data_IF_298679317554
#
_entry.id   IF_298679317554
#
_cell.length_a   1.000
_cell.length_b   1.000
_cell.length_c   1.000
_cell.angle_alpha   90.00
_cell.angle_beta   90.00
_cell.angle_gamma   90.00
#
_symmetry.space_group_name_H-M   'P 1'
#
loop_
_entity.id
_entity.type
_entity.pdbx_description
1 polymer ?
#
# COMPACT_ATOMS: atom_id res chain seq x y z
N UNK A 1 9.92 19.19 12.33
CA UNK A 1 10.44 19.07 11.11
C UNK A 1 9.97 19.38 9.79
N UNK A 2 10.72 19.69 9.20
CA UNK A 2 10.30 20.27 7.71
C UNK A 2 9.93 19.21 6.69
N UNK A 3 8.39 18.99 5.92
CA UNK A 3 8.53 18.06 4.58
C UNK A 3 9.53 18.48 3.49
N UNK A 4 10.35 19.21 3.33
CA UNK A 4 11.40 19.66 2.42
C UNK A 4 12.84 18.84 2.41
N UNK A 5 13.03 18.23 4.56
CA UNK A 5 14.08 17.70 5.15
C UNK A 5 13.89 16.77 4.40
N UNK A 6 13.45 16.08 3.59
CA UNK A 6 13.15 14.12 2.51
C UNK A 6 12.97 14.64 1.36
N UNK A 7 13.41 15.78 0.88
CA UNK A 7 13.56 15.91 -1.00
C UNK A 7 15.06 15.50 -0.76
N UNK A 8 14.68 14.68 -2.10
CA UNK A 8 15.63 14.32 -3.41
C UNK A 8 15.32 14.39 -4.91
N UNK A 9 16.55 14.64 -5.35
CA UNK A 9 16.11 14.64 -6.84
C UNK A 9 16.31 13.19 -7.35
N UNK A 10 14.53 12.61 -7.84
CA UNK A 10 14.43 11.79 -8.30
C UNK A 10 13.98 12.32 -10.05
N UNK A 11 14.57 11.37 -10.81
CA UNK A 11 14.75 11.78 -12.48
C UNK A 11 12.79 11.02 -12.70
N UNK A 12 12.33 11.88 -13.33
CA UNK A 12 10.91 10.89 -13.40
C UNK A 12 11.57 9.77 -14.11
N UNK A 13 11.93 9.66 -15.17
CA UNK A 13 12.57 8.60 -16.19
C UNK A 13 13.00 6.69 -15.42
N UNK A 14 12.90 7.11 -13.72
CA UNK A 14 13.32 6.11 -12.79
C UNK A 14 12.13 5.91 -12.00
N UNK A 15 11.15 6.67 -12.42
CA UNK A 15 9.67 5.67 -12.21
C UNK A 15 8.91 5.00 -12.66
N UNK A 16 9.09 3.25 -11.80
CA UNK A 16 8.39 2.40 -13.05
C UNK A 16 7.25 2.49 -13.28
N UNK A 17 6.94 2.28 -14.74
CA UNK A 17 5.66 2.23 -15.29
C UNK A 17 4.72 1.25 -15.86
N UNK A 18 6.16 -0.25 -15.53
CA UNK A 18 5.56 -1.15 -16.13
C UNK A 18 6.26 -2.29 -15.22
N UNK A 19 5.64 -3.52 -14.78
CA UNK A 19 6.51 -4.85 -13.76
C UNK A 19 6.68 -5.03 -14.72
N UNK A 20 8.36 -6.06 -13.84
CA UNK A 20 9.07 -6.72 -14.33
C UNK A 20 8.26 -7.92 -14.71
N UNK A 21 8.13 -8.87 -15.98
CA UNK A 21 7.91 -9.88 -15.88
C UNK A 21 8.19 -10.87 -15.18
N UNK A 22 9.27 -11.41 -14.61
CA UNK A 22 9.69 -12.10 -13.54
C UNK A 22 9.83 -11.05 -12.27
N UNK A 23 8.75 -11.25 -11.40
CA UNK A 23 9.14 -10.22 -10.14
C UNK A 23 10.02 -10.32 -9.10
N UNK A 24 10.31 -11.44 -9.10
CA UNK A 24 11.85 -11.66 -8.09
C UNK A 24 13.20 -10.96 -8.78
N UNK A 25 12.93 -10.64 -10.02
CA UNK A 25 14.17 -10.20 -10.64
C UNK A 25 14.77 -8.70 -10.50
N UNK A 26 13.91 -8.13 -9.55
CA UNK A 26 14.18 -6.59 -9.18
C UNK A 26 14.95 -6.43 -8.66
N UNK A 27 15.65 -5.11 -8.40
CA UNK A 27 17.33 -5.08 -7.83
C UNK A 27 16.65 -4.98 -6.37
N UNK A 28 17.49 -5.13 -5.19
CA UNK A 28 17.41 -5.24 -3.92
C UNK A 28 18.45 -4.35 -3.03
N UNK A 29 18.28 -3.40 -2.67
CA UNK A 29 19.21 -2.77 -2.02
C UNK A 29 19.10 -3.08 -0.37
N UNK A 30 20.05 -4.19 0.04
CA UNK A 30 20.16 -3.99 1.80
C UNK A 30 20.97 -3.28 1.94
N UNK A 31 19.88 -2.51 3.17
CA UNK A 31 20.51 -1.72 4.39
C UNK A 31 20.55 -1.92 5.72
N UNK A 32 21.81 -1.75 6.28
CA UNK A 32 22.21 -2.01 7.71
C UNK A 32 21.59 -0.63 8.47
N UNK A 33 20.65 -0.80 9.53
CA UNK A 33 19.99 0.89 9.69
C UNK A 33 20.83 1.35 10.94
N UNK A 34 21.87 0.57 11.63
CA UNK A 34 22.71 0.64 12.74
C UNK A 34 23.76 1.29 12.05
N UNK A 35 24.25 0.96 10.75
CA UNK A 35 25.43 1.33 10.08
C UNK A 35 25.83 2.31 9.16
N UNK A 36 24.16 2.12 8.34
CA UNK A 36 24.21 3.01 7.17
C UNK A 36 24.86 2.27 5.74
N UNK A 37 25.62 1.32 6.19
CA UNK A 37 25.97 0.70 4.94
C UNK A 37 24.65 -0.09 4.16
N UNK A 38 25.22 -0.19 3.38
CA UNK A 38 24.48 -0.86 1.95
C UNK A 38 25.33 -2.16 1.48
N UNK A 39 24.36 -3.14 0.84
CA UNK A 39 24.83 -3.74 -0.42
C UNK A 39 23.63 -4.11 -1.63
N UNK A 40 24.31 -4.34 -2.75
CA UNK A 40 23.21 -4.38 -3.92
C UNK A 40 23.33 -5.64 -4.19
N UNK A 41 21.84 -6.16 -4.91
CA UNK A 41 21.44 -7.50 -4.85
C UNK A 41 20.34 -7.73 -5.74
N UNK A 42 19.63 -8.56 -6.22
CA UNK A 42 18.12 -8.97 -6.32
C UNK A 42 17.42 -9.33 -5.42
N UNK A 43 16.06 -9.17 -5.90
CA UNK A 43 15.15 -9.54 -4.75
C UNK A 43 14.83 -11.04 -4.56
N UNK A 44 15.23 -12.24 -5.07
CA UNK A 44 15.67 -13.18 -5.25
C UNK A 44 16.51 -14.10 -3.93
N UNK A 45 17.36 -12.49 -4.12
CA UNK A 45 18.53 -12.97 -3.13
C UNK A 45 18.18 -13.02 -1.83
N UNK A 46 16.89 -12.47 -1.07
CA UNK A 46 16.12 -12.02 0.04
C UNK A 46 16.75 -12.98 1.11
N UNK A 47 16.97 -13.92 1.04
CA UNK A 47 16.81 -15.25 1.77
C UNK A 47 18.43 -15.50 2.45
N UNK A 48 19.05 -14.44 1.63
CA UNK A 48 20.72 -14.36 2.49
C UNK A 48 20.75 -13.47 3.89
N UNK A 49 19.13 -12.84 3.96
CA UNK A 49 18.93 -11.39 5.29
C UNK A 49 18.14 -12.24 6.07
N UNK A 50 17.29 -13.04 5.55
CA UNK A 50 16.62 -13.83 6.70
C UNK A 50 17.38 -15.22 7.36
N UNK A 51 16.51 -15.57 8.41
CA UNK A 51 17.17 -16.63 9.60
C UNK A 51 16.16 -17.55 9.63
N UNK A 52 16.62 -19.04 9.84
CA UNK A 52 15.86 -19.27 10.59
C UNK A 52 14.95 -18.57 12.21
N UNK A 53 13.40 -18.78 12.33
CA UNK A 53 13.00 -18.31 13.72
C UNK A 53 12.55 -16.77 13.26
N UNK A 54 12.87 -16.36 12.28
CA UNK A 54 12.09 -15.05 11.68
C UNK A 54 10.93 -15.32 11.59
N UNK A 55 9.60 -13.90 11.38
CA UNK A 55 8.93 -14.16 10.86
C UNK A 55 8.72 -12.94 10.11
N UNK A 56 8.10 -13.18 8.80
CA UNK A 56 8.27 -12.08 7.74
C UNK A 56 6.68 -12.11 7.77
N UNK A 57 6.22 -10.72 8.05
CA UNK A 57 4.62 -10.02 7.98
C UNK A 57 4.11 -9.75 6.43
N UNK A 58 3.22 -10.21 5.77
CA UNK A 58 2.81 -9.54 4.46
C UNK A 58 1.84 -9.24 4.86
N UNK A 59 1.10 -8.14 4.11
CA UNK A 59 -0.87 -7.88 3.92
C UNK A 59 -0.71 -8.50 3.13
N UNK A 60 -2.26 -9.13 2.95
CA UNK A 60 -2.95 -10.29 2.26
C UNK A 60 -3.99 -9.44 1.69
N UNK A 61 -4.28 -8.36 1.92
CA UNK A 61 -4.89 -7.45 1.21
C UNK A 61 -5.06 -7.23 -0.25
N UNK A 62 -6.90 -7.58 -1.06
CA UNK A 62 -6.62 -7.72 -2.19
C UNK A 62 -7.52 -6.38 -2.92
N UNK A 63 -6.63 -5.97 -3.89
CA UNK A 63 -7.41 -4.67 -4.64
C UNK A 63 -8.71 -5.35 -5.74
N UNK A 64 -9.30 -4.23 -4.96
CA UNK A 64 -10.84 -4.42 -6.08
C UNK A 64 -11.05 -3.40 -7.28
N UNK A 65 -10.94 -3.68 -8.15
CA UNK A 65 -11.73 -3.02 -9.33
C UNK A 65 -12.28 -1.94 -9.40
N UNK A 66 -11.66 -0.88 -8.79
CA UNK A 66 -12.37 0.00 -8.12
C UNK A 66 -12.12 1.27 -8.96
N UNK A 67 -12.27 1.36 -10.06
CA UNK A 67 -12.38 2.85 -11.21
C UNK A 67 -12.94 2.07 -12.16
N UNK A 68 -14.45 3.14 -12.29
CA UNK A 68 -15.24 3.08 -13.14
C UNK A 68 -15.70 3.91 -13.92
N UNK A 69 -15.95 3.78 -15.22
CA UNK A 69 -16.07 4.74 -16.23
C UNK A 69 -17.82 4.06 -16.37
N UNK A 70 -18.94 5.65 -16.74
CA UNK A 70 -19.62 5.41 -16.81
C UNK A 70 -20.50 6.84 -17.90
N UNK A 71 -21.84 7.29 -17.62
CA UNK A 71 -21.96 8.55 -18.60
C UNK A 71 -23.16 8.79 -17.59
N UNK A 72 -23.70 10.15 -17.58
CA UNK A 72 -24.36 11.01 -16.70
C UNK A 72 -25.69 10.76 -17.19
N UNK A 73 -27.05 10.16 -16.65
CA UNK A 73 -28.15 10.35 -17.69
C UNK A 73 -28.91 11.31 -17.83
N UNK A 74 -29.19 11.01 -18.99
CA UNK A 74 -29.91 12.56 -19.85
C UNK A 74 -28.86 13.36 -20.96
N UNK A 75 -27.68 12.94 -20.17
CA UNK A 75 -26.37 14.67 -21.02
C UNK A 75 -25.59 13.73 -21.53
N UNK A 76 -25.38 12.32 -21.65
CA UNK A 76 -24.17 11.32 -21.98
C UNK A 76 -22.94 11.97 -21.75
N UNK A 77 -22.90 12.88 -20.82
CA UNK A 77 -21.47 12.94 -20.36
C UNK A 77 -20.47 11.79 -19.69
N UNK A 78 -19.25 11.92 -19.72
CA UNK A 78 -18.63 10.79 -19.51
C UNK A 78 -18.28 11.47 -18.15
N UNK A 79 -18.19 10.36 -17.08
CA UNK A 79 -18.10 9.89 -15.63
C UNK A 79 -16.90 9.56 -15.39
N UNK A 80 -15.89 10.00 -14.50
CA UNK A 80 -14.94 8.43 -14.07
C UNK A 80 -15.60 8.45 -12.44
N UNK A 81 -15.53 7.01 -11.79
CA UNK A 81 -15.88 6.90 -10.62
C UNK A 81 -14.59 6.23 -10.30
N UNK A 82 -14.53 6.41 -8.95
CA UNK A 82 -13.52 5.88 -7.90
C UNK A 82 -13.55 5.07 -6.39
N UNK A 83 -14.07 3.97 -6.33
CA UNK A 83 -14.65 3.42 -4.94
C UNK A 83 -13.60 3.99 -4.11
N UNK A 84 -13.88 4.48 -2.87
CA UNK A 84 -12.81 4.16 -1.86
C UNK A 84 -13.44 3.52 -0.85
N UNK A 85 -14.43 3.98 -0.05
CA UNK A 85 -15.16 3.36 0.95
C UNK A 85 -16.14 2.81 1.15
N UNK A 86 -16.63 1.77 1.32
CA UNK A 86 -17.93 1.03 1.57
C UNK A 86 -18.44 0.93 2.56
N UNK A 87 -19.71 2.10 2.68
CA UNK A 87 -20.76 2.37 3.77
C UNK A 87 -21.91 1.53 3.87
N UNK A 88 -22.78 1.55 4.77
CA UNK A 88 -24.41 1.18 4.82
C UNK A 88 -24.99 0.77 3.64
N UNK A 89 -25.88 0.05 2.87
CA UNK A 89 -26.67 0.16 2.29
C UNK A 89 -26.15 0.13 0.73
N UNK A 90 -25.31 -0.45 0.25
CA UNK A 90 -24.46 0.05 -0.87
C UNK A 90 -24.28 1.09 -1.49
N UNK A 91 -24.07 2.10 -0.13
CA UNK A 91 -23.45 3.33 -0.45
C UNK A 91 -22.37 3.37 -0.22
N UNK A 92 -21.23 4.20 -1.29
CA UNK A 92 -19.87 4.69 -1.50
C UNK A 92 -19.38 5.75 -1.51
N UNK A 93 -18.49 5.57 -0.52
CA UNK A 93 -17.91 7.02 -0.65
C UNK A 93 -16.54 7.20 -1.51
N UNK A 94 -17.06 8.16 -2.26
CA UNK A 94 -16.42 7.94 -4.12
C UNK A 94 -15.38 8.88 -4.26
N UNK A 95 -14.36 9.25 -5.26
CA UNK A 95 -14.13 10.21 -5.98
C UNK A 95 -14.18 10.07 -7.35
N UNK A 96 -15.05 11.66 -7.79
CA UNK A 96 -15.80 11.11 -8.89
C UNK A 96 -14.59 12.24 -10.15
N UNK A 97 -14.80 12.26 -10.94
CA UNK A 97 -14.07 13.26 -12.21
C UNK A 97 -15.21 13.33 -13.42
N UNK A 98 -15.42 14.26 -13.98
CA UNK A 98 -15.33 15.80 -13.18
C UNK A 98 -16.56 15.78 -12.48
N UNK A 99 -15.86 16.43 -11.12
CA UNK A 99 -17.15 16.75 -9.67
C UNK A 99 -18.03 17.75 -10.34
N UNK A 100 -17.83 18.61 -11.01
CA UNK A 100 -19.00 19.79 -11.02
C UNK A 100 -20.01 19.52 -12.26
N UNK A 101 -19.83 17.77 -12.45
CA UNK A 101 -21.05 17.29 -13.52
C UNK A 101 -22.02 16.22 -12.78
N UNK A 102 -21.17 16.05 -11.64
CA UNK A 102 -21.67 15.75 -10.37
C UNK A 102 -22.47 15.98 -8.69
N UNK A 103 -23.46 16.47 -8.44
CA UNK A 103 -24.43 17.17 -7.95
C UNK A 103 -25.20 15.84 -7.24
N UNK A 104 -25.63 16.23 -5.73
CA UNK A 104 -26.75 15.64 -5.05
C UNK A 104 -27.95 15.24 -6.10
N UNK A 105 -28.73 13.95 -6.38
CA UNK A 105 -29.36 13.71 -7.58
C UNK A 105 -28.85 13.27 -8.87
N UNK A 106 -27.52 13.78 -9.17
CA UNK A 106 -26.69 13.00 -10.48
C UNK A 106 -27.19 11.51 -10.10
N UNK A 107 -27.82 10.91 -11.52
CA UNK A 107 -27.68 9.07 -11.43
C UNK A 107 -26.71 9.15 -12.60
N UNK A 108 -25.78 8.51 -12.41
CA UNK A 108 -24.72 8.00 -13.41
C UNK A 108 -25.07 6.48 -13.90
N UNK A 109 -25.11 5.73 -15.20
CA UNK A 109 -25.02 4.77 -15.80
C UNK A 109 -23.38 4.30 -15.99
N UNK A 110 -23.62 3.05 -15.80
CA UNK A 110 -22.30 2.01 -16.25
C UNK A 110 -22.63 0.65 -17.06
N UNK A 111 -22.05 0.06 -18.12
CA UNK A 111 -21.93 -0.88 -18.72
C UNK A 111 -22.88 -0.97 -19.47
N UNK A 112 -23.95 -0.17 -19.82
CA UNK A 112 -25.10 -0.06 -20.68
C UNK A 112 -26.25 -0.05 -19.15
N UNK A 113 -26.57 0.59 -18.46
CA UNK A 113 -27.82 0.58 -17.32
C UNK A 113 -27.52 -1.13 -16.28
N UNK A 114 -26.43 -2.04 -16.58
CA UNK A 114 -26.00 -3.07 -15.31
C UNK A 114 -25.32 -2.67 -13.98
N UNK A 115 -25.26 -1.51 -14.05
CA UNK A 115 -25.07 -0.73 -12.47
C UNK A 115 -25.06 0.62 -12.38
N UNK A 116 -26.39 1.10 -12.21
CA UNK A 116 -26.89 2.49 -11.71
C UNK A 116 -26.07 2.74 -10.23
N UNK A 117 -26.05 4.54 -10.16
CA UNK A 117 -25.65 5.31 -8.65
C UNK A 117 -26.47 5.99 -9.18
N UNK A 118 -26.56 6.87 -8.17
CA UNK A 118 -27.25 7.93 -7.65
C UNK A 118 -26.51 8.82 -6.59
N UNK A 119 -25.74 9.90 -6.57
CA UNK A 119 -24.79 11.05 -5.69
C UNK A 119 -26.22 11.57 -4.61
N UNK A 120 -25.85 10.90 -3.52
CA UNK A 120 -26.87 11.28 -2.30
C UNK A 120 -26.38 12.01 -1.39
N UNK A 121 -25.08 12.11 -1.25
CA UNK A 121 -24.25 13.28 -0.62
C UNK A 121 -22.89 14.08 -1.66
N UNK A 122 -22.63 15.14 -0.78
CA UNK A 122 -21.34 15.69 -1.06
C UNK A 122 -20.61 15.36 0.48
N UNK A 123 -19.64 15.17 0.75
CA UNK A 123 -18.86 14.99 2.07
C UNK A 123 -17.43 15.52 1.71
N UNK A 124 -16.56 15.62 3.15
CA UNK A 124 -15.22 15.69 3.15
C UNK A 124 -14.21 15.97 1.66
N UNK A 125 -13.32 17.01 1.62
CA UNK A 125 -12.69 16.72 0.07
C UNK A 125 -13.22 16.68 -0.89
N UNK A 126 -15.08 17.15 -1.12
CA UNK A 126 -15.27 17.20 -2.22
C UNK A 126 -15.85 15.75 -2.83
N UNK A 127 -15.56 14.69 -1.66
CA UNK A 127 -15.71 13.15 -2.41
C UNK A 127 -17.64 12.79 -2.49
N UNK A 128 -17.71 11.90 -2.86
CA UNK A 128 -19.48 12.00 -3.20
C UNK A 128 -19.70 10.54 -2.37
N UNK A 129 -21.08 10.63 -1.69
CA UNK A 129 -21.75 9.37 -1.33
C UNK A 129 -22.28 9.09 -2.45
N UNK A 130 -22.32 8.03 -2.92
CA UNK A 130 -23.32 6.74 -4.15
C UNK A 130 -23.92 6.11 -3.56
N UNK A 131 -25.44 5.66 -4.20
CA UNK A 131 -26.12 4.67 -3.55
C UNK A 131 -25.90 3.88 -4.80
N UNK A 132 -25.59 2.67 -4.96
CA UNK A 132 -25.54 1.83 -6.30
C UNK A 132 -26.67 0.98 -5.99
N UNK A 133 -26.85 0.98 -7.40
CA UNK A 133 -28.40 -0.09 -7.44
C UNK A 133 -28.11 -0.85 -8.99
N UNK A 134 -28.21 -2.28 -8.85
CA UNK A 134 -27.78 -3.42 -9.64
C UNK A 134 -28.44 -4.53 -8.99
N UNK A 135 -28.68 -5.54 -9.97
CA UNK A 135 -29.05 -6.67 -9.77
C UNK A 135 -28.17 -8.18 -9.88
N UNK A 136 -28.10 -8.23 -8.92
CA UNK A 136 -26.69 -9.71 -8.78
C UNK A 136 -26.15 -9.37 -7.51
N UNK A 137 -24.88 -9.42 -7.69
CA UNK A 137 -23.78 -9.84 -6.95
C UNK A 137 -22.56 -8.51 -7.13
N UNK A 138 -22.50 -7.65 -6.34
CA UNK A 138 -21.94 -6.27 -6.81
C UNK A 138 -20.32 -6.22 -7.01
N UNK A 139 -19.68 -7.50 -6.83
CA UNK A 139 -18.43 -7.58 -6.54
C UNK A 139 -17.89 -8.13 -8.43
N UNK A 140 -18.67 -9.44 -8.67
CA UNK A 140 -19.06 -9.93 -9.89
C UNK A 140 -19.58 -8.95 -11.09
N UNK A 141 -20.00 -7.52 -10.51
CA UNK A 141 -20.59 -6.61 -11.59
C UNK A 141 -19.32 -5.62 -11.75
N UNK A 142 -18.56 -5.03 -10.58
CA UNK A 142 -17.03 -4.84 -10.44
C UNK A 142 -16.23 -5.17 -11.34
N UNK A 143 -15.81 -6.54 -11.21
CA UNK A 143 -14.85 -7.28 -12.15
C UNK A 143 -15.10 -7.27 -13.76
N UNK A 144 -16.67 -7.09 -13.90
CA UNK A 144 -16.85 -7.13 -15.02
C UNK A 144 -17.00 -5.47 -15.75
N UNK A 145 -16.68 -4.82 -14.89
CA UNK A 145 -17.48 -2.95 -15.40
C UNK A 145 -15.50 -2.56 -14.92
N UNK A 146 -15.47 -2.62 -13.79
CA UNK A 146 -13.99 -1.67 -13.28
C UNK A 146 -12.88 -2.24 -13.48
N UNK A 147 -12.26 -1.15 -13.70
CA UNK A 147 -10.68 -1.38 -13.83
C UNK A 147 -9.91 -1.29 -12.76
N UNK A 148 -8.66 -1.87 -12.69
CA UNK A 148 -7.85 -1.48 -11.74
C UNK A 148 -6.89 0.03 -11.46
N UNK A 149 -7.39 0.38 -9.86
CA UNK A 149 -7.12 1.49 -9.87
C UNK A 149 -5.64 1.89 -9.29
N UNK A 150 -4.86 2.08 -10.84
CA UNK A 150 -3.30 2.46 -10.49
C UNK A 150 -2.71 3.72 -10.07
N UNK A 151 -1.72 4.00 -9.52
CA UNK A 151 -1.50 4.70 -8.71
C UNK A 151 -1.47 6.17 -10.14
N UNK A 152 -1.91 7.21 -9.64
CA UNK A 152 -1.50 8.60 -10.59
C UNK A 152 -0.45 8.33 -11.44
N UNK A 153 0.34 7.91 -10.82
CA UNK A 153 2.20 8.61 -11.77
C UNK A 153 2.64 7.03 -12.67
N UNK A 154 1.03 5.79 -12.61
CA UNK A 154 1.71 4.94 -13.47
C UNK A 154 0.46 5.59 -14.72
N UNK A 155 1.14 5.56 -15.57
CA UNK A 155 0.42 6.80 -16.81
C UNK A 155 0.26 5.28 -18.26
N UNK A 156 0.94 4.33 -18.12
CA UNK A 156 0.67 3.09 -19.05
C UNK A 156 -0.10 1.98 -18.60
N UNK A 157 -1.71 1.75 -19.45
CA UNK A 157 -2.03 0.94 -19.05
C UNK A 157 -2.02 -0.53 -18.60
N UNK A 158 -2.42 -0.98 -17.66
CA UNK A 158 -1.95 -2.51 -17.45
C UNK A 158 -2.14 -4.00 -18.13
N UNK A 159 -1.13 -4.27 -18.88
CA UNK A 159 -2.14 -5.27 -19.78
C UNK A 159 -2.79 -7.09 -19.12
N UNK A 160 -2.27 -7.02 -17.70
CA UNK A 160 -2.75 -7.82 -17.00
C UNK A 160 -2.89 -7.18 -15.60
N UNK A 161 -4.00 -7.24 -15.40
CA UNK A 161 -4.72 -6.86 -13.72
C UNK A 161 -4.22 -7.32 -12.81
N UNK A 162 -3.70 -9.02 -13.20
CA UNK A 162 -3.06 -9.49 -11.99
C UNK A 162 -1.34 -9.00 -11.24
N UNK A 163 -1.06 -8.54 -12.58
CA UNK A 163 0.25 -7.97 -11.92
C UNK A 163 0.32 -6.79 -11.09
N UNK A 164 -1.13 -6.39 -10.65
CA UNK A 164 -1.12 -5.27 -9.73
C UNK A 164 -1.94 -5.39 -8.21
N UNK A 165 -1.35 -7.03 -8.27
CA UNK A 165 -1.81 -7.74 -6.83
C UNK A 165 -0.63 -9.02 -6.50
N UNK A 166 -1.26 -8.66 -5.34
CA UNK A 166 0.61 -9.92 -4.67
C UNK A 166 -0.07 -11.57 -5.12
N UNK A 167 0.79 -12.31 -5.25
CA UNK A 167 0.50 -13.82 -5.17
C UNK A 167 -0.27 -14.24 -3.73
N UNK A 168 -0.71 -13.62 -2.84
CA UNK A 168 -1.25 -14.12 -1.97
C UNK A 168 -2.33 -12.85 -1.54
N UNK A 169 -2.92 -12.27 -2.17
CA UNK A 169 -3.60 -11.79 -2.20
C UNK A 169 -5.08 -12.00 -1.21
N UNK A 170 -5.81 -12.02 -0.34
CA UNK A 170 -7.32 -13.30 0.18
C UNK A 170 -8.17 -11.66 0.21
N UNK A 171 -8.36 -10.77 1.14
CA UNK A 171 -9.29 -10.03 1.82
C UNK A 171 -9.48 -8.87 1.01
N UNK A 172 -10.80 -8.78 0.13
CA UNK A 172 -11.38 -8.12 -0.80
C UNK A 172 -11.48 -6.61 0.20
N UNK A 173 -11.16 -5.28 -0.75
CA UNK A 173 -11.45 -3.92 -0.23
C UNK A 173 -10.52 -3.28 -0.49
N UNK A 174 -9.19 -3.26 -0.99
CA UNK A 174 -8.31 -2.12 -1.29
C UNK A 174 -8.70 -1.89 -1.84
N UNK A 175 -7.86 -0.24 -2.29
CA UNK A 175 -7.81 0.43 -3.29
C UNK A 175 -6.54 0.94 -4.14
N UNK A 176 -5.58 0.25 -3.31
CA UNK A 176 -4.51 0.17 -3.77
C UNK A 176 -3.41 -1.37 -3.48
N UNK A 177 -2.52 -1.83 -4.22
CA UNK A 177 -1.64 -3.23 -3.62
C UNK A 177 -0.43 -2.72 -2.93
N UNK A 178 -0.75 -3.62 -2.00
CA UNK A 178 0.80 -3.58 -0.83
C UNK A 178 1.96 -3.87 -1.87
N UNK A 179 2.45 -2.58 -2.63
CA UNK A 179 3.18 -2.66 -3.36
C UNK A 179 4.74 -3.71 -3.39
N UNK A 180 5.38 -3.55 -2.30
CA UNK A 180 6.35 -4.24 -1.80
C UNK A 180 6.29 -6.38 -1.39
N UNK A 181 4.86 -6.25 -1.34
CA UNK A 181 4.62 -7.47 -1.85
C UNK A 181 4.62 -8.29 -3.24
N UNK A 182 4.76 -7.24 -4.03
CA UNK A 182 4.65 -7.55 -5.46
C UNK A 182 5.56 -8.20 -6.02
N UNK A 183 7.11 -8.09 -5.39
CA UNK A 183 8.01 -9.03 -5.68
C UNK A 183 8.20 -10.64 -5.31
N UNK A 184 7.85 -10.56 -4.33
CA UNK A 184 7.41 -12.40 -4.14
C UNK A 184 6.31 -13.17 -5.44
N UNK A 185 7.10 -14.36 -5.51
CA UNK A 185 6.47 -15.26 -6.02
C UNK A 185 6.04 -16.23 -5.13
N UNK A 186 4.91 -17.23 -5.45
CA UNK A 186 4.45 -18.48 -4.15
C UNK A 186 6.06 -19.45 -4.37
N UNK A 187 6.72 -20.08 -4.95
CA UNK A 187 7.96 -20.44 -4.87
C UNK A 187 8.98 -19.97 -4.14
N UNK A 188 9.14 -18.25 -4.38
CA UNK A 188 10.27 -17.85 -2.94
C UNK A 188 9.15 -17.38 -1.97
N UNK A 189 8.17 -17.95 -1.83
CA UNK A 189 7.57 -17.90 -0.25
C UNK A 189 7.21 -19.03 0.68
N UNK A 190 7.72 -20.03 -0.21
CA UNK A 190 7.77 -21.25 -0.25
C UNK A 190 9.19 -21.99 -0.18
N UNK A 191 10.42 -21.39 -0.47
CA UNK A 191 11.87 -21.24 0.14
C UNK A 191 11.89 -20.42 1.49
N UNK A 192 11.34 -19.40 1.51
CA UNK A 192 11.50 -18.68 2.64
C UNK A 192 11.09 -19.69 3.34
N UNK A 193 9.69 -20.17 3.90
CA UNK A 193 9.33 -20.72 5.04
C UNK A 193 10.19 -22.56 4.95
N UNK A 194 10.46 -23.14 4.14
CA UNK A 194 11.62 -23.97 3.82
C UNK A 194 13.04 -23.62 4.72
N UNK A 195 13.39 -22.19 4.74
CA UNK A 195 14.52 -21.91 5.30
C UNK A 195 14.14 -21.92 6.88
N UNK A 196 12.82 -21.95 6.95
CA UNK A 196 12.68 -21.94 8.70
C UNK A 196 12.19 -20.85 9.24
N UNK A 197 12.08 -19.52 8.13
CA UNK A 197 11.46 -18.59 8.30
C UNK A 197 9.79 -18.53 8.46
N UNK A 198 8.86 -18.05 9.46
CA UNK A 198 7.25 -17.99 9.59
C UNK A 198 7.41 -16.59 8.70
N UNK A 199 5.57 -16.93 8.37
CA UNK A 199 5.00 -16.28 7.39
C UNK A 199 3.40 -16.10 8.24
N UNK A 200 3.65 -14.56 8.53
CA UNK A 200 2.13 -14.39 9.11
C UNK A 200 1.53 -12.82 7.79
N UNK A 201 0.27 -13.45 8.37
CA UNK A 201 -0.74 -12.42 7.49
C UNK A 201 -1.53 -11.63 8.63
N UNK A 202 -1.54 -10.13 8.18
CA UNK A 202 -2.16 -9.23 8.30
C UNK A 202 -2.80 -8.58 7.30
N UNK A 203 -4.31 -7.65 7.46
CA UNK A 203 -5.05 -7.24 6.23
C UNK A 203 -4.86 -5.46 6.63
N UNK A 204 -4.32 -5.02 5.58
CA UNK A 204 -4.67 -3.18 5.73
C UNK A 204 -5.42 -2.67 4.44
N UNK A 205 -6.22 -2.59 4.15
CA UNK A 205 -6.96 -2.07 3.39
C UNK A 205 -6.50 -0.34 2.95
N UNK A 206 -5.44 -0.31 1.77
CA UNK A 206 -5.00 0.35 1.43
C UNK A 206 -5.72 1.87 0.67
N UNK A 207 -5.82 3.09 1.61
CA UNK A 207 -6.87 4.23 0.63
C UNK A 207 -6.05 4.52 -0.29
N UNK A 208 -6.70 5.33 -1.37
CA UNK A 208 -5.95 6.05 -2.28
C UNK A 208 -5.32 7.84 -1.32
N UNK A 209 -5.80 8.19 -0.52
CA UNK A 209 -4.84 8.68 0.44
C UNK A 209 -3.32 8.47 0.34
N UNK A 210 -2.86 7.16 0.51
CA UNK A 210 -1.44 7.21 0.32
C UNK A 210 -0.64 7.65 -0.50
N UNK A 211 -1.47 8.07 -1.71
CA UNK A 211 -0.74 8.62 -2.82
C UNK A 211 -1.08 10.32 -3.13
N UNK A 212 -1.44 11.22 -2.30
CA UNK A 212 -1.86 12.54 -2.18
C UNK A 212 -0.20 12.56 -1.30
N UNK A 213 0.18 13.50 -2.12
CA UNK A 213 1.68 14.04 -1.75
C UNK A 213 1.46 15.00 -0.14
N UNK A 214 2.34 15.38 0.31
CA UNK A 214 2.01 15.90 1.93
C UNK A 214 1.95 17.66 1.28
N UNK A 215 1.13 18.40 2.06
CA UNK A 215 0.54 19.53 1.55
C UNK A 215 1.17 20.64 2.77
N UNK A 216 1.47 20.61 3.54
CA UNK A 216 1.99 21.26 4.67
C UNK A 216 3.66 21.04 4.73
N UNK A 217 4.02 22.20 5.36
CA UNK A 217 5.83 22.60 5.39
C UNK A 217 6.13 22.02 6.24
N UNK A 218 5.57 21.80 7.64
CA UNK A 218 5.88 21.16 9.19
C UNK A 218 5.26 19.73 9.09
N UNK A 219 5.74 18.64 9.56
CA UNK A 219 5.55 17.22 8.81
C UNK A 219 4.08 16.73 10.37
N UNK A 220 4.26 17.28 11.43
CA UNK A 220 3.42 17.45 12.54
C UNK A 220 1.94 17.96 12.00
N UNK A 221 2.13 18.59 11.52
CA UNK A 221 0.64 19.52 11.13
C UNK A 221 -0.23 18.41 10.10
N UNK A 222 0.98 17.09 9.69
CA UNK A 222 -0.06 16.34 8.61
C UNK A 222 -0.90 15.26 9.32
N UNK A 223 -2.02 15.08 8.38
CA UNK A 223 -3.00 14.60 9.17
C UNK A 223 -3.05 13.09 7.98
N UNK A 224 -2.82 11.82 8.55
CA UNK A 224 -3.24 10.36 7.53
C UNK A 224 -4.69 10.39 7.49
N UNK A 225 -4.48 9.59 6.87
CA UNK A 225 -6.13 9.19 5.89
C UNK A 225 -6.36 7.98 7.24
N UNK A 226 -6.75 7.26 7.30
CA UNK A 226 -7.98 6.41 8.10
C UNK A 226 -7.88 5.30 7.46
N UNK A 227 -7.48 4.17 7.61
CA UNK A 227 -7.44 2.79 7.06
C UNK A 227 -7.88 1.70 7.61
N UNK A 228 -8.69 1.20 7.12
CA UNK A 228 -9.06 -0.13 7.93
C UNK A 228 -7.68 -1.05 7.93
N UNK A 229 -7.72 -2.14 9.14
CA UNK A 229 -6.83 -3.02 9.09
C UNK A 229 -7.40 -4.57 10.34
N UNK A 230 -6.92 -5.64 9.94
CA UNK A 230 -7.02 -6.15 10.74
C UNK A 230 -6.13 -7.23 11.12
N UNK A 231 -5.94 -7.80 12.19
CA UNK A 231 -4.93 -9.21 12.89
C UNK A 231 -5.65 -10.41 13.49
N UNK A 232 -5.68 -11.54 12.78
CA UNK A 232 -6.15 -12.26 12.88
C UNK A 232 -5.48 -12.96 14.62
N UNK A 233 -6.15 -13.64 15.63
CA UNK A 233 -5.68 -14.10 16.77
C UNK A 233 -4.86 -14.97 16.41
N UNK A 234 -4.49 -16.16 15.31
CA UNK A 234 -3.65 -17.01 15.07
C UNK A 234 -2.14 -16.33 14.39
N UNK A 235 -2.36 -15.45 13.87
CA UNK A 235 -1.06 -14.49 13.12
C UNK A 235 -1.16 -13.27 14.10
N UNK A 236 -1.45 -13.04 15.14
CA UNK A 236 -1.03 -12.42 16.20
C UNK A 236 -0.07 -13.27 17.47
N UNK A 237 -0.36 -14.44 17.63
CA UNK A 237 0.07 -15.42 18.54
C UNK A 237 1.41 -15.29 17.97
N UNK A 238 1.64 -15.93 16.86
CA UNK A 238 2.83 -16.17 15.69
C UNK A 238 3.60 -15.24 16.06
N UNK A 239 3.34 -13.96 15.24
CA UNK A 239 4.18 -12.73 15.22
C UNK A 239 4.41 -12.67 17.26
N UNK A 240 3.68 -13.19 18.00
CA UNK A 240 4.23 -12.38 19.39
C UNK A 240 5.25 -14.03 20.02
N UNK A 241 4.50 -15.00 19.76
CA UNK A 241 6.11 -15.79 20.22
C UNK A 241 7.31 -15.96 19.27
N UNK A 242 7.02 -15.36 17.76
CA UNK A 242 8.79 -14.89 17.29
C UNK A 242 9.44 -14.00 18.31
N UNK A 243 8.97 -13.00 18.93
CA UNK A 243 9.53 -11.77 19.43
C UNK A 243 9.99 -12.71 21.18
N UNK A 244 9.23 -13.67 21.70
CA UNK A 244 9.47 -14.21 22.70
C UNK A 244 11.26 -14.99 22.77
N UNK A 245 10.72 -15.62 21.65
CA UNK A 245 12.02 -16.86 20.83
C UNK A 245 12.95 -16.13 20.58
N UNK A 246 12.87 -14.80 20.43
CA UNK A 246 14.48 -14.17 20.04
C UNK A 246 14.47 -14.10 18.48
N UNK A 247 13.51 -14.23 17.75
CA UNK A 247 13.27 -13.86 16.32
C UNK A 247 13.04 -12.88 15.82
N UNK A 248 13.36 -12.30 14.42
CA UNK A 248 12.99 -11.03 14.46
C UNK A 248 11.74 -11.00 13.63
N UNK A 249 11.17 -9.44 13.48
CA UNK A 249 9.71 -9.66 12.96
C UNK A 249 9.93 -8.57 11.59
N UNK A 250 9.65 -9.08 10.59
CA UNK A 250 10.73 -8.85 9.26
C UNK A 250 9.14 -7.69 8.79
N UNK A 251 8.36 -6.84 8.34
CA UNK A 251 7.45 -6.42 7.43
C UNK A 251 7.83 -6.61 6.43
N UNK A 252 6.78 -7.22 5.47
CA UNK A 252 6.37 -6.60 3.48
C UNK A 252 5.67 -5.32 3.86
N UNK A 253 6.57 -4.42 3.36
CA UNK A 253 5.69 -3.00 3.09
C UNK A 253 4.98 -2.57 4.24
N UNK A 254 5.34 -0.77 3.98
CA UNK A 254 5.11 -0.01 4.79
C UNK A 254 3.76 0.29 5.83
N UNK A 255 2.57 -0.82 5.06
CA UNK A 255 1.14 -1.35 5.43
C UNK A 255 1.22 -2.16 6.31
N UNK A 256 2.08 -3.39 6.15
CA UNK A 256 2.42 -4.55 7.37
C UNK A 256 2.94 -3.75 8.27
N UNK A 257 3.87 -2.82 8.30
CA UNK A 257 4.52 -2.34 9.40
C UNK A 257 3.49 -1.24 10.54
N UNK A 258 2.57 -0.53 9.50
CA UNK A 258 2.10 0.47 10.12
C UNK A 258 0.73 -0.06 10.82
N UNK A 259 0.28 -1.63 10.27
CA UNK A 259 -1.09 -2.29 10.72
C UNK A 259 0.10 -2.98 12.48
N UNK A 260 1.10 -3.24 12.73
CA UNK A 260 1.52 -4.21 13.62
C UNK A 260 2.29 -2.87 14.57
N UNK A 261 2.57 -1.64 14.00
CA UNK A 261 2.90 -0.48 15.60
C UNK A 261 1.32 0.17 15.78
N UNK A 262 -0.12 -0.10 14.90
CA UNK A 262 -1.32 0.47 15.32
C UNK A 262 -1.35 -0.44 16.42
N UNK A 263 -1.65 -1.59 16.12
CA UNK A 263 -2.14 -2.86 16.79
C UNK A 263 -1.48 -3.26 18.02
N UNK A 264 0.00 -3.07 18.35
CA UNK A 264 0.90 -3.58 19.10
C UNK A 264 0.83 -2.35 20.36
N UNK A 265 0.47 -2.76 22.06
CA UNK A 265 0.25 -1.87 22.88
C UNK A 265 1.73 -1.34 23.30
N UNK A 266 1.98 -0.46 24.37
CA UNK A 266 3.32 -0.01 24.87
C UNK A 266 3.60 -1.21 25.54
N UNK A 267 2.97 -2.13 26.14
CA UNK A 267 4.08 -3.54 26.44
C UNK A 267 4.23 -4.17 25.57
N UNK A 268 4.37 -3.97 23.84
CA UNK A 268 5.44 -4.59 23.23
C UNK A 268 4.38 -5.71 22.38
N UNK A 269 3.44 -5.91 23.03
CA UNK A 269 2.27 -7.08 22.52
C UNK A 269 1.53 -6.97 21.60
N UNK A 270 1.53 -7.03 20.20
CA UNK A 270 0.41 -7.41 19.29
C UNK A 270 -0.80 -8.10 19.75
N UNK A 271 -1.83 -7.35 19.56
CA UNK A 271 -3.53 -7.65 19.60
C UNK A 271 -3.88 -8.23 18.82
N UNK A 272 -5.00 -8.88 18.79
CA UNK A 272 -5.47 -9.39 17.93
C UNK A 272 -7.10 -8.68 17.68
N UNK A 273 -7.52 -8.44 16.57
CA UNK A 273 -8.52 -7.78 16.39
C UNK A 273 -8.71 -7.04 15.00
N UNK A 274 -9.53 -5.66 14.73
CA UNK A 274 -9.67 -4.87 13.65
C UNK A 274 -9.87 -3.74 14.50
N UNK A 275 -9.25 -2.48 13.39
CA UNK A 275 -9.44 -1.00 13.89
C UNK A 275 -9.21 -0.01 12.35
N UNK A 276 -9.23 1.00 13.07
CA UNK A 276 -9.02 2.35 12.27
C UNK A 276 -7.68 2.67 12.72
N UNK A 277 -6.68 3.01 11.90
CA UNK A 277 -5.37 3.73 11.98
C UNK A 277 -4.95 4.44 11.09
N UNK A 278 -4.56 5.96 11.53
CA UNK A 278 -3.85 7.20 11.05
C UNK A 278 -3.02 7.43 11.34
N UNK A 279 -1.99 6.55 11.67
CA UNK A 279 -0.82 6.25 12.54
C UNK A 279 0.29 6.90 11.26
N UNK A 280 0.91 7.86 11.74
CA UNK A 280 1.81 8.69 11.29
C UNK A 280 3.18 8.37 11.69
N UNK A 281 4.56 7.66 11.07
CA UNK A 281 5.20 7.34 11.29
C UNK A 281 6.36 8.03 10.68
N UNK A 282 7.46 9.01 11.72
CA UNK A 282 8.69 9.92 11.07
C UNK A 282 9.69 9.91 12.18
N UNK A 283 10.86 10.30 12.02
CA UNK A 283 11.92 10.71 12.80
C UNK A 283 11.39 10.73 14.48
N UNK A 284 11.64 10.24 15.11
CA UNK A 284 10.95 10.16 16.94
C UNK A 284 10.45 9.02 16.69
N UNK A 285 9.85 8.44 16.28
CA UNK A 285 9.00 7.45 16.56
C UNK A 285 9.75 6.71 17.06
N UNK A 286 9.51 5.89 17.97
CA UNK A 286 10.10 4.33 18.47
C UNK A 286 9.22 3.28 18.60
N UNK A 287 9.42 2.42 17.29
CA UNK A 287 9.06 0.82 16.48
C UNK A 287 8.94 0.19 18.31
N UNK A 288 7.14 -0.25 18.28
CA UNK A 288 7.21 -1.62 18.80
C UNK A 288 7.53 -2.95 18.59
N UNK A 289 7.21 -3.37 17.81
CA UNK A 289 6.88 -4.73 17.27
C UNK A 289 7.93 -5.01 16.24
N UNK A 290 8.44 -3.96 15.06
CA UNK A 290 9.12 -4.57 14.11
C UNK A 290 10.66 -4.45 14.18
N UNK A 291 11.32 -5.50 14.00
CA UNK A 291 12.76 -5.42 13.40
C UNK A 291 13.09 -4.88 12.33
N UNK A 292 12.96 -5.12 11.35
CA UNK A 292 13.31 -4.94 9.61
C UNK A 292 11.92 -4.98 8.55
N UNK A 293 12.16 -4.23 7.67
CA UNK A 293 11.00 -4.06 6.69
C UNK A 293 12.04 -3.80 4.95
N UNK A 294 11.02 -4.62 4.60
CA UNK A 294 10.98 -5.17 2.90
C UNK A 294 10.03 -3.92 2.30
N UNK A 295 10.80 -2.38 1.69
CA UNK A 295 9.53 -1.53 1.05
C UNK A 295 10.30 -1.57 -0.32
N UNK A 296 9.28 -0.27 -1.34
CA UNK A 296 9.75 -0.22 -2.34
C UNK A 296 10.66 1.03 -2.13
N UNK A 297 11.01 1.87 -3.01
CA UNK A 297 11.48 3.09 -3.16
C UNK A 297 10.21 4.04 -3.28
N UNK A 298 10.55 5.13 -2.04
CA UNK A 298 9.16 5.91 -2.36
C UNK A 298 9.47 7.97 -2.80
N UNK A 299 8.30 8.18 -2.87
CA UNK A 299 8.65 9.57 -3.38
C UNK A 299 9.63 10.46 -2.47
N UNK A 300 10.31 11.46 -3.09
CA UNK A 300 10.38 12.78 -2.05
C UNK A 300 9.04 13.26 -1.15
N UNK A 301 9.55 13.98 -0.29
CA UNK A 301 8.67 14.57 0.70
C UNK A 301 7.47 13.52 1.36
N UNK A 302 7.60 12.41 0.61
CA UNK A 302 6.31 11.39 1.26
C UNK A 302 6.53 10.89 2.56
N UNK A 303 5.12 10.89 3.22
CA UNK A 303 4.83 9.96 4.60
C UNK A 303 5.62 8.46 5.00
N UNK A 304 5.60 8.07 3.53
CA UNK A 304 6.45 6.97 3.43
C UNK A 304 8.38 7.11 3.13
N UNK A 305 8.83 7.97 2.69
CA UNK A 305 10.11 8.18 2.97
C UNK A 305 10.72 8.65 4.37
N UNK A 306 9.52 9.13 5.20
CA UNK A 306 9.69 9.77 6.37
C UNK A 306 9.55 8.50 7.48
N UNK A 307 8.37 7.59 7.32
CA UNK A 307 8.79 6.49 7.49
C UNK A 307 10.14 5.70 7.65
N UNK A 308 10.87 5.66 6.62
CA UNK A 308 12.05 4.83 6.44
C UNK A 308 12.59 5.23 6.84
N UNK A 309 12.90 6.53 7.24
CA UNK A 309 13.61 7.27 7.83
C UNK A 309 13.83 7.39 9.19
N UNK A 310 12.69 7.07 9.81
CA UNK A 310 12.57 6.70 11.30
C UNK A 310 12.79 5.73 11.89
N UNK A 311 12.91 4.58 10.16
CA UNK A 311 13.71 2.84 11.04
C UNK A 311 15.00 3.24 10.65
N UNK A 312 15.24 3.67 10.01
CA UNK A 312 16.79 3.60 9.53
C UNK A 312 17.63 4.99 9.99
N UNK A 313 16.88 6.15 10.49
CA UNK A 313 17.90 7.33 10.26
C UNK A 313 17.52 8.24 8.84
N UNK A 314 17.99 9.34 9.27
CA UNK A 314 17.18 10.29 7.83
C UNK A 314 18.55 10.18 7.12
N UNK A 315 19.21 10.62 7.89
CA UNK A 315 20.56 10.57 6.91
C UNK A 315 21.21 9.46 6.53
N UNK A 316 20.96 8.13 6.86
CA UNK A 316 21.30 7.03 6.14
C UNK A 316 20.27 6.20 5.05
N UNK A 317 18.98 6.76 5.23
CA UNK A 317 17.74 6.74 3.97
C UNK A 317 18.09 7.80 2.88
N UNK A 318 18.69 9.52 3.11
CA UNK A 318 18.66 9.79 2.43
C UNK A 318 19.97 9.31 1.33
N UNK A 319 21.31 8.86 1.72
CA UNK A 319 22.05 8.43 1.44
C UNK A 319 22.24 6.99 0.18
N UNK A 320 21.31 6.85 1.02
CA UNK A 320 20.64 5.19 -0.06
C UNK A 320 19.98 5.63 -0.80
N UNK A 321 18.95 6.77 -0.71
CA UNK A 321 17.98 6.94 -2.24
C UNK A 321 18.98 8.17 -2.97
N UNK A 322 20.08 8.55 -2.88
CA UNK A 322 20.90 9.48 -3.70
C UNK A 322 21.72 8.01 -4.52
N UNK A 323 22.29 7.55 -3.76
CA UNK A 323 23.09 6.04 -4.58
C UNK A 323 21.83 4.81 -5.10
N UNK A 324 21.02 4.86 -4.81
CA UNK A 324 19.70 4.30 -5.29
C UNK A 324 19.73 4.85 -7.05
N UNK A 325 19.30 6.80 -6.93
CA UNK A 325 19.20 7.19 -8.35
C UNK A 325 20.60 7.22 -9.06
N UNK A 326 21.29 7.36 -8.41
CA UNK A 326 22.90 7.20 -9.16
C UNK A 326 22.79 6.05 -9.90
N UNK A 327 22.58 4.56 -9.38
CA UNK A 327 22.91 3.29 -9.55
C UNK A 327 21.59 3.57 -10.76
N UNK A 328 20.87 4.33 -11.18
CA UNK A 328 19.45 3.59 -12.04
C UNK A 328 18.43 3.01 -11.26
N UNK A 329 18.23 2.25 -9.99
CA UNK A 329 17.01 2.05 -9.54
C UNK A 329 15.79 2.37 -9.84
N UNK A 330 14.71 1.26 -10.07
CA UNK A 330 13.46 1.78 -10.17
C UNK A 330 12.87 1.93 -9.73
N UNK A 331 11.65 2.93 -9.33
CA UNK A 331 11.17 3.42 -7.71
C UNK A 331 9.77 3.57 -7.88
N UNK A 332 9.14 3.55 -7.18
CA UNK A 332 7.54 3.25 -6.57
C UNK A 332 7.32 1.88 -6.87
N UNK A 333 5.96 1.73 -7.65
CA UNK A 333 5.25 0.62 -6.91
C UNK A 333 5.44 -0.55 -7.92
N UNK A 334 5.96 -0.36 -9.38
CA UNK A 334 7.01 -1.66 -10.52
C UNK A 334 8.28 -1.58 -10.02
N UNK A 335 8.81 -0.79 -9.22
CA UNK A 335 9.90 -0.49 -8.92
C UNK A 335 10.72 -1.47 -8.43
N UNK A 336 12.05 -1.21 -7.73
CA UNK A 336 12.85 -1.84 -6.58
C UNK A 336 12.82 -2.37 -5.45
N UNK A 337 13.05 -2.71 -4.76
CA UNK A 337 13.17 -2.97 -3.28
C UNK A 337 14.15 -2.80 -2.70
N UNK A 338 13.66 -2.07 -1.31
CA UNK A 338 15.00 -2.35 -0.21
C UNK A 338 14.52 -2.71 1.30
N UNK A 339 15.66 -4.05 1.99
CA UNK A 339 15.71 -4.05 2.88
C UNK A 339 16.39 -3.64 3.92
N UNK A 340 15.96 -2.97 5.13
CA UNK A 340 16.71 -2.06 6.02
C UNK A 340 16.59 -3.21 7.48
N UNK A 341 17.88 -3.42 7.92
CA UNK A 341 17.44 -4.26 8.87
C UNK A 341 18.52 -3.79 10.22
#
# INVERSE_FOLDING_TARGET
>A
MKTSDFYYDLPKELIAQDPLEDRSASRLMHLNKETGEYEHGHFRDILKYLKPGDCLVINDTKVIPARLYGSKVGTDAAIEILLLKRRENDIWETLVKPGKKCKVGTVISFGDGILTGEVVDIVDEGNRLIQFHYDGIFEEILDQLGEMPLPPYITHKLQDKNRYQTVYAKHEGSAAAPTAGLHFTKELLQQVQDAGVKIAHVTLHVGLGTFRPVKVDTIEEHHMHSEFYMVEESEAKKINDTKTNGGRVICVGTTSCRTLESATGDDGILKAGSGWTEIFIYPGYRFKMIDGLITNFHLPESTLVMLVSALAGKEHIMAAYEEAVREKYRFFSFGDAMMIE
#
